data_IF_533820818539
#
_entry.id   IF_533820818539
#
_cell.length_a   1.000
_cell.length_b   1.000
_cell.length_c   1.000
_cell.angle_alpha   90.00
_cell.angle_beta   90.00
_cell.angle_gamma   90.00
#
_symmetry.space_group_name_H-M   'P 1'
#
loop_
_entity.id
_entity.type
_entity.pdbx_description
1 polymer ?
#
# COMPACT_ATOMS: atom_id res chain seq x y z
N UNK A 1 -22.28 63.34 69.10
CA UNK A 1 -21.76 62.59 67.89
C UNK A 1 -21.92 61.23 68.55
N UNK A 2 -22.18 60.54 68.39
CA UNK A 2 -23.08 58.84 69.34
C UNK A 2 -21.74 57.81 67.97
N UNK A 3 -21.96 56.68 68.65
CA UNK A 3 -20.67 55.62 68.13
C UNK A 3 -21.78 54.96 67.43
N UNK A 4 -20.85 53.98 66.87
CA UNK A 4 -21.87 52.91 65.56
C UNK A 4 -21.31 51.86 66.15
N UNK A 5 -22.59 50.89 66.03
CA UNK A 5 -22.12 49.53 66.69
C UNK A 5 -21.55 48.45 65.96
N UNK A 6 -20.54 47.85 66.27
CA UNK A 6 -20.61 46.52 64.83
C UNK A 6 -21.12 45.74 65.67
N UNK A 7 -21.68 45.36 64.41
CA UNK A 7 -22.47 43.91 64.52
C UNK A 7 -21.53 42.84 63.49
N UNK A 8 -21.03 41.87 64.28
CA UNK A 8 -20.44 40.78 63.92
C UNK A 8 -21.37 39.80 63.18
N UNK A 9 -21.45 39.55 61.77
CA UNK A 9 -22.40 38.42 61.33
C UNK A 9 -22.03 37.14 61.13
N UNK A 10 -21.42 36.48 61.81
CA UNK A 10 -21.28 34.60 61.75
C UNK A 10 -21.91 34.61 60.46
N UNK A 11 -21.04 34.32 59.07
CA UNK A 11 -21.46 33.52 58.10
C UNK A 11 -20.78 32.21 58.21
N UNK A 12 -21.97 31.30 58.22
CA UNK A 12 -21.68 29.69 58.26
C UNK A 12 -21.41 29.48 56.51
N UNK A 13 -20.19 28.64 56.86
CA UNK A 13 -19.40 28.05 55.46
C UNK A 13 -20.28 26.53 55.18
N UNK A 14 -20.84 26.48 54.19
CA UNK A 14 -21.57 25.70 53.68
C UNK A 14 -20.73 24.76 53.15
N UNK A 15 -20.59 23.57 53.49
CA UNK A 15 -19.61 22.12 52.97
C UNK A 15 -19.53 21.78 51.64
N UNK A 16 -18.43 22.20 51.68
CA UNK A 16 -17.81 21.83 49.95
C UNK A 16 -18.12 20.20 49.91
N UNK A 17 -19.44 19.90 49.53
CA UNK A 17 -19.39 18.04 48.65
C UNK A 17 -18.04 18.31 47.28
N UNK A 18 -17.14 17.29 47.58
CA UNK A 18 -16.54 17.03 47.07
C UNK A 18 -16.71 16.07 45.92
N UNK A 19 -17.66 16.34 44.54
CA UNK A 19 -17.58 15.50 43.46
C UNK A 19 -16.22 14.82 42.70
N UNK A 20 -16.40 13.77 42.61
CA UNK A 20 -15.35 12.92 42.36
C UNK A 20 -15.50 13.26 40.50
N UNK A 21 -14.74 13.92 40.25
CA UNK A 21 -13.91 14.21 39.02
C UNK A 21 -14.11 12.79 37.89
N UNK A 22 -15.02 12.06 37.95
CA UNK A 22 -14.82 11.47 36.92
C UNK A 22 -13.85 11.18 35.37
N UNK A 23 -12.96 10.54 35.25
CA UNK A 23 -12.07 10.92 34.28
C UNK A 23 -12.75 9.99 33.25
N UNK A 24 -13.80 11.29 32.40
CA UNK A 24 -13.96 10.10 31.01
C UNK A 24 -12.70 10.93 29.97
N UNK A 25 -12.44 9.74 30.38
CA UNK A 25 -11.15 9.23 29.27
C UNK A 25 -11.75 9.03 27.94
N UNK A 26 -11.81 9.81 27.15
CA UNK A 26 -12.28 9.90 25.98
C UNK A 26 -11.61 8.96 25.41
N UNK A 27 -12.12 7.48 25.16
CA UNK A 27 -11.36 6.81 24.52
C UNK A 27 -11.75 7.18 23.04
N UNK A 28 -10.93 7.97 22.22
CA UNK A 28 -10.45 8.45 20.79
C UNK A 28 -10.51 7.28 20.27
N UNK A 29 -11.91 6.39 19.60
CA UNK A 29 -11.87 5.59 18.80
C UNK A 29 -11.46 6.17 17.31
N UNK A 30 -10.12 5.98 17.51
CA UNK A 30 -9.35 5.70 15.91
C UNK A 30 -10.80 5.42 15.11
N UNK A 31 -11.97 6.42 14.58
CA UNK A 31 -12.57 6.01 13.40
C UNK A 31 -12.12 5.75 12.37
N UNK A 32 -10.96 4.61 12.23
CA UNK A 32 -10.78 4.23 11.04
C UNK A 32 -11.80 3.92 10.41
N UNK A 33 -12.15 4.55 8.74
CA UNK A 33 -13.23 4.69 8.75
C UNK A 33 -13.41 3.13 7.89
N UNK A 34 -14.68 2.04 8.37
CA UNK A 34 -14.15 0.49 7.57
C UNK A 34 -14.54 0.54 6.58
N UNK A 35 -14.93 1.59 5.71
CA UNK A 35 -14.86 1.85 4.46
C UNK A 35 -13.37 1.85 3.63
N UNK A 36 -12.54 1.75 4.75
CA UNK A 36 -10.69 1.56 3.98
C UNK A 36 -10.68 0.66 3.96
N UNK A 37 -11.21 -0.39 5.21
CA UNK A 37 -10.70 -1.78 5.31
C UNK A 37 -10.08 -2.17 3.35
N UNK A 38 -8.85 -2.70 4.11
CA UNK A 38 -8.07 -2.58 3.01
C UNK A 38 -8.86 -3.41 1.37
N UNK A 39 -9.37 -2.58 0.61
CA UNK A 39 -9.57 -2.98 -0.82
C UNK A 39 -8.69 -3.61 -1.24
N UNK A 40 -8.55 -5.00 -1.50
CA UNK A 40 -7.53 -5.30 -2.41
C UNK A 40 -7.46 -5.27 -3.86
N UNK A 41 -6.72 -4.58 -4.53
CA UNK A 41 -6.67 -3.86 -5.76
C UNK A 41 -5.71 -5.26 -6.24
N UNK A 42 -5.68 -4.85 -7.86
CA UNK A 42 -5.07 -5.79 -9.14
C UNK A 42 -4.22 -4.87 -9.89
N UNK A 43 -2.84 -5.02 -10.19
CA UNK A 43 -2.24 -4.43 -10.70
C UNK A 43 -1.96 -5.23 -12.52
N UNK A 44 -2.46 -4.84 -13.33
CA UNK A 44 -2.01 -5.27 -14.64
C UNK A 44 -1.21 -4.10 -15.29
N UNK A 45 0.04 -5.06 -15.88
CA UNK A 45 1.47 -4.89 -16.03
C UNK A 45 1.96 -5.17 -17.73
N UNK A 46 1.86 -4.49 -18.06
CA UNK A 46 2.14 -4.36 -20.15
C UNK A 46 3.28 -4.13 -19.95
N UNK A 47 4.37 -4.90 -20.21
CA UNK A 47 6.13 -5.10 -20.45
C UNK A 47 5.77 -4.89 -22.04
N UNK A 48 6.89 -3.59 -22.49
CA UNK A 48 6.99 -3.75 -24.05
C UNK A 48 8.61 -4.02 -24.20
N UNK A 49 9.27 -5.04 -24.07
CA UNK A 49 10.42 -5.37 -24.23
C UNK A 49 11.38 -4.66 -25.15
N UNK A 50 12.53 -4.02 -25.31
CA UNK A 50 13.05 -3.68 -26.64
C UNK A 50 13.62 -4.72 -27.59
N UNK A 51 13.87 -4.82 -28.77
CA UNK A 51 13.78 -5.74 -30.03
C UNK A 51 14.93 -6.86 -29.14
N UNK A 52 13.71 -7.88 -29.48
CA UNK A 52 14.96 -9.11 -29.67
C UNK A 52 15.54 -9.84 -27.87
N UNK A 53 14.83 -8.16 -26.86
CA UNK A 53 14.84 -8.72 -24.99
C UNK A 53 13.98 -9.81 -24.49
N UNK A 54 13.07 -10.23 -25.43
CA UNK A 54 11.63 -10.77 -24.35
C UNK A 54 12.16 -12.02 -23.50
N UNK A 55 13.45 -12.80 -24.32
CA UNK A 55 13.13 -13.83 -24.05
C UNK A 55 14.49 -13.85 -22.95
N UNK A 56 15.24 -12.67 -22.68
CA UNK A 56 15.98 -12.12 -21.53
C UNK A 56 15.25 -11.69 -20.43
N UNK A 57 14.18 -10.94 -20.84
CA UNK A 57 13.53 -10.40 -19.72
C UNK A 57 12.53 -11.45 -18.82
N UNK A 58 12.33 -12.38 -19.86
CA UNK A 58 11.40 -13.55 -19.36
C UNK A 58 12.22 -14.63 -18.40
N UNK A 59 13.46 -14.68 -18.45
CA UNK A 59 14.61 -15.55 -18.21
C UNK A 59 14.86 -14.62 -16.41
N UNK A 60 14.84 -13.11 -16.47
CA UNK A 60 14.99 -12.07 -15.40
C UNK A 60 13.64 -12.63 -14.36
N UNK A 61 12.72 -12.53 -14.97
CA UNK A 61 11.38 -12.82 -14.35
C UNK A 61 11.24 -14.30 -13.67
N UNK A 62 11.61 -15.07 -14.40
CA UNK A 62 11.39 -16.59 -13.94
C UNK A 62 12.92 -16.98 -12.88
N UNK A 63 13.58 -16.12 -12.59
CA UNK A 63 15.29 -16.34 -12.33
C UNK A 63 15.28 -15.97 -10.57
N UNK A 64 14.42 -14.68 -10.74
CA UNK A 64 14.81 -13.52 -9.60
C UNK A 64 13.79 -12.14 -9.56
N UNK A 65 12.79 -12.30 -10.54
CA UNK A 65 12.11 -10.78 -10.06
C UNK A 65 10.82 -11.08 -8.90
N UNK A 66 10.38 -12.80 -9.47
CA UNK A 66 8.88 -13.56 -9.22
C UNK A 66 9.14 -13.52 -7.48
N UNK A 67 10.75 -13.88 -7.08
CA UNK A 67 10.95 -14.10 -5.86
C UNK A 67 10.81 -13.16 -5.25
N UNK A 68 11.51 -11.34 -5.97
CA UNK A 68 11.72 -10.10 -5.52
C UNK A 68 10.44 -10.03 -4.91
N UNK A 69 9.78 -10.01 -5.80
CA UNK A 69 8.48 -9.34 -5.70
C UNK A 69 7.44 -10.27 -4.39
N UNK A 70 7.74 -11.65 -4.01
CA UNK A 70 6.86 -12.21 -3.30
C UNK A 70 7.62 -11.69 -1.80
N UNK A 71 9.05 -11.32 -1.92
CA UNK A 71 9.55 -11.37 -0.56
C UNK A 71 9.45 -9.41 -0.04
N UNK A 72 8.62 -8.87 -1.30
CA UNK A 72 7.64 -7.60 -0.97
C UNK A 72 6.28 -7.39 -0.86
N UNK A 73 5.74 -8.53 -0.68
CA UNK A 73 4.07 -8.39 -0.66
C UNK A 73 3.75 -8.47 -1.67
N UNK A 74 4.38 -8.57 -2.68
CA UNK A 74 3.66 -8.19 -4.25
C UNK A 74 3.34 -9.49 -4.76
N UNK A 75 1.76 -9.93 -4.53
CA UNK A 75 1.50 -11.88 -4.61
C UNK A 75 1.05 -11.76 -6.68
N UNK A 76 1.79 -12.21 -6.95
CA UNK A 76 1.61 -12.68 -8.97
C UNK A 76 0.55 -13.62 -8.63
N UNK A 77 -0.13 -13.12 -9.64
CA UNK A 77 -1.50 -13.99 -10.28
C UNK A 77 -1.40 -14.33 -11.03
N UNK A 78 -0.93 -14.13 -12.50
CA UNK A 78 -0.20 -14.45 -13.62
C UNK A 78 0.32 -13.73 -14.83
N UNK A 79 1.10 -14.67 -15.56
CA UNK A 79 1.93 -13.96 -16.51
C UNK A 79 1.63 -14.69 -17.77
N UNK A 80 1.67 -13.75 -19.03
CA UNK A 80 1.22 -14.30 -20.00
C UNK A 80 2.41 -13.50 -20.61
N UNK A 81 2.25 -13.90 -22.01
CA UNK A 81 3.09 -13.57 -23.47
C UNK A 81 1.80 -13.72 -24.31
N UNK A 82 1.36 -12.42 -25.35
CA UNK A 82 0.35 -12.87 -26.29
C UNK A 82 0.55 -13.62 -27.54
N UNK A 83 -0.33 -13.88 -28.44
CA UNK A 83 0.17 -15.20 -29.32
C UNK A 83 -0.14 -14.56 -30.74
N UNK A 84 -0.45 -13.28 -30.99
CA UNK A 84 -0.31 -12.74 -31.98
C UNK A 84 0.73 -11.54 -32.37
N UNK A 85 1.01 -11.92 -33.49
CA UNK A 85 2.37 -10.65 -34.06
C UNK A 85 1.64 -9.26 -33.86
N UNK A 86 2.36 -8.09 -33.71
CA UNK A 86 3.86 -7.92 -33.10
C UNK A 86 4.33 -8.14 -31.16
N UNK A 87 3.05 -8.14 -30.87
CA UNK A 87 3.14 -8.43 -29.20
C UNK A 87 3.68 -9.39 -28.85
N UNK A 88 3.32 -10.93 -29.91
CA UNK A 88 4.18 -12.02 -29.33
C UNK A 88 5.64 -12.05 -29.34
N UNK A 89 6.61 -11.08 -29.83
CA UNK A 89 7.63 -11.05 -30.07
C UNK A 89 8.35 -10.15 -29.46
N UNK A 90 7.48 -8.92 -28.48
CA UNK A 90 7.94 -8.25 -27.38
C UNK A 90 7.49 -7.92 -26.32
N UNK A 91 6.24 -9.03 -25.85
CA UNK A 91 5.42 -8.39 -24.90
C UNK A 91 5.25 -9.35 -23.59
N UNK A 92 5.52 -8.99 -22.48
CA UNK A 92 5.21 -9.40 -20.99
C UNK A 92 3.85 -8.59 -20.51
N UNK A 93 2.82 -10.07 -20.41
CA UNK A 93 1.77 -9.42 -19.49
C UNK A 93 1.82 -9.85 -18.31
N UNK A 94 1.52 -9.35 -16.87
CA UNK A 94 1.24 -10.02 -15.75
C UNK A 94 0.20 -8.90 -15.12
N UNK A 95 -0.11 -10.05 -13.77
CA UNK A 95 -1.22 -9.12 -12.72
C UNK A 95 -0.63 -9.61 -11.69
N UNK A 96 -0.36 -8.36 -10.66
CA UNK A 96 -0.02 -8.48 -9.34
C UNK A 96 -1.42 -8.54 -8.28
N UNK A 97 -1.61 -8.94 -7.44
CA UNK A 97 -2.52 -8.88 -6.07
C UNK A 97 -1.70 -7.87 -5.06
N UNK A 98 -2.25 -7.12 -4.66
CA UNK A 98 -2.24 -5.92 -3.36
C UNK A 98 -3.26 -6.01 -2.62
N UNK A 99 -2.81 -5.96 -0.89
CA UNK A 99 -3.72 -5.48 -0.01
C UNK A 99 -4.40 -4.37 -0.10
N UNK A 100 -3.80 -3.53 -0.65
CA UNK A 100 -4.18 -1.90 -1.18
C UNK A 100 -3.68 -1.36 -1.85
N UNK A 101 -4.28 -0.22 -3.17
CA UNK A 101 -3.11 1.15 -3.21
C UNK A 101 -1.99 1.81 -2.77
N UNK A 102 -2.31 1.41 -1.65
CA UNK A 102 -0.89 2.49 -0.61
C UNK A 102 0.39 1.20 -0.02
N UNK A 103 -0.49 0.12 0.03
CA UNK A 103 0.19 -0.93 0.11
C UNK A 103 0.88 -1.51 -1.52
N UNK A 104 0.51 -1.29 -2.51
CA UNK A 104 0.89 -1.26 -3.80
C UNK A 104 2.48 -0.41 -3.68
N UNK A 105 1.73 1.39 -3.81
CA UNK A 105 3.05 2.21 -3.38
C UNK A 105 4.23 1.62 -2.67
N UNK A 106 4.17 1.37 -1.72
CA UNK A 106 5.21 1.11 -0.64
C UNK A 106 6.09 -0.03 -1.00
N UNK A 107 5.14 -1.09 -1.12
CA UNK A 107 5.89 -2.73 -1.96
C UNK A 107 6.88 -2.20 -3.17
N UNK A 108 6.16 -1.00 -4.06
CA UNK A 108 7.16 -0.83 -5.49
C UNK A 108 8.44 -0.36 -5.24
N UNK A 109 8.43 0.78 -3.82
CA UNK A 109 9.21 1.23 -3.59
C UNK A 109 10.28 0.55 -2.93
N UNK A 110 10.05 -0.25 -1.59
CA UNK A 110 10.79 -1.18 -1.14
C UNK A 110 11.22 -2.21 -2.32
N UNK A 111 10.83 -2.79 -3.47
CA UNK A 111 11.35 -3.81 -4.28
C UNK A 111 12.48 -2.60 -5.14
N UNK A 112 12.00 -1.39 -5.47
CA UNK A 112 13.23 -0.74 -6.25
C UNK A 112 14.32 -0.55 -5.40
N UNK A 113 14.15 -0.30 -3.96
CA UNK A 113 15.36 0.08 -3.57
C UNK A 113 16.35 -1.46 -2.64
N UNK A 114 15.49 -2.63 -2.94
CA UNK A 114 16.12 -3.96 -3.03
C UNK A 114 17.56 -3.99 -3.57
N UNK A 115 18.62 -4.46 -2.87
CA UNK A 115 20.12 -4.68 -3.03
C UNK A 115 20.44 -5.65 -4.41
N UNK A 116 19.48 -6.89 -4.40
CA UNK A 116 19.25 -7.85 -4.84
C UNK A 116 18.16 -7.38 -6.28
N UNK A 117 17.27 -6.65 -6.09
CA UNK A 117 16.89 -6.35 -7.79
C UNK A 117 17.94 -5.44 -8.39
N UNK A 118 18.34 -4.15 -7.84
CA UNK A 118 19.12 -3.57 -8.37
C UNK A 118 20.37 -4.13 -9.09
N UNK A 119 21.16 -5.13 -8.56
CA UNK A 119 21.83 -6.10 -9.18
C UNK A 119 21.61 -7.43 -9.92
N UNK A 120 20.52 -7.34 -9.91
CA UNK A 120 19.88 -8.08 -11.02
C UNK A 120 19.69 -7.31 -12.18
N UNK A 121 18.89 -6.30 -11.71
CA UNK A 121 18.75 -5.64 -12.95
C UNK A 121 19.71 -4.78 -13.78
N UNK A 122 20.79 -4.72 -12.93
CA UNK A 122 22.31 -3.81 -13.75
C UNK A 122 22.83 -5.08 -14.56
N UNK A 123 23.12 -6.40 -13.81
CA UNK A 123 24.10 -7.62 -14.71
C UNK A 123 23.28 -7.98 -15.96
N UNK A 124 21.51 -8.12 -15.96
CA UNK A 124 21.22 -8.08 -17.00
C UNK A 124 20.59 -7.02 -17.93
N UNK A 125 20.98 -5.71 -17.64
CA UNK A 125 20.77 -4.87 -18.47
C UNK A 125 22.42 -4.31 -18.97
N UNK A 126 23.31 -5.29 -18.70
CA UNK A 126 24.25 -5.07 -18.78
C UNK A 126 24.97 -4.56 -20.58
N UNK A 127 24.24 -5.48 -21.25
CA UNK A 127 24.09 -5.50 -22.95
C UNK A 127 22.80 -4.76 -23.44
N UNK A 128 22.64 -3.40 -22.47
CA UNK A 128 21.14 -2.56 -23.03
C UNK A 128 20.36 -2.95 -22.61
N UNK A 129 19.32 -2.21 -22.36
CA UNK A 129 17.62 -1.87 -21.45
C UNK A 129 16.86 -3.48 -21.93
N UNK A 130 16.49 -4.10 -21.16
CA UNK A 130 15.54 -5.19 -21.42
C UNK A 130 14.29 -4.56 -21.56
N UNK A 131 13.84 -3.43 -21.13
CA UNK A 131 11.95 -2.97 -21.35
C UNK A 131 12.32 -1.58 -21.79
N UNK A 132 11.40 -1.10 -22.97
CA UNK A 132 11.38 0.11 -23.52
C UNK A 132 10.02 1.07 -22.79
N UNK A 133 8.90 0.25 -22.39
CA UNK A 133 7.81 0.94 -22.00
C UNK A 133 7.52 0.40 -21.36
N UNK A 134 6.53 0.50 -19.81
CA UNK A 134 5.54 -0.40 -19.13
C UNK A 134 4.44 0.70 -19.19
N UNK A 135 3.28 -0.13 -19.18
CA UNK A 135 1.71 0.25 -18.90
C UNK A 135 1.68 -0.35 -18.14
N UNK A 136 1.20 0.22 -16.97
CA UNK A 136 0.15 -0.13 -15.28
C UNK A 136 -1.00 0.25 -15.06
N UNK A 137 -2.31 -0.46 -14.64
CA UNK A 137 -3.68 0.07 -14.84
C UNK A 137 -3.90 -0.93 -13.18
N UNK A 138 -4.32 -0.19 -12.68
CA UNK A 138 -4.95 -0.41 -11.04
C UNK A 138 -6.96 -1.14 -11.86
N UNK A 139 -7.00 -2.35 -11.09
CA UNK A 139 -8.30 -2.74 -11.12
C UNK A 139 -8.79 -3.06 -9.81
N UNK A 140 -10.50 -2.79 -9.54
CA UNK A 140 -10.85 -3.87 -8.43
C UNK A 140 -11.62 -5.03 -9.26
N UNK A 141 -11.74 -6.14 -8.52
CA UNK A 141 -12.72 -7.14 -9.36
C UNK A 141 -14.95 -6.46 -9.10
N UNK A 142 -15.22 -6.73 -10.15
CA UNK A 142 -16.32 -6.55 -10.01
C UNK A 142 -16.91 -7.73 -8.91
N UNK A 143 -18.36 -7.31 -9.08
CA UNK A 143 -19.07 -8.08 -7.65
C UNK A 143 -19.41 -9.11 -8.73
N UNK A 144 -19.39 -9.58 -9.88
CA UNK A 144 -19.82 -10.61 -10.73
C UNK A 144 -18.53 -11.26 -11.06
N UNK A 145 -17.29 -10.79 -10.77
CA UNK A 145 -15.86 -11.86 -11.51
C UNK A 145 -16.21 -12.96 -10.42
N UNK A 146 -15.77 -14.03 -10.87
CA UNK A 146 -15.22 -15.41 -10.61
C UNK A 146 -13.76 -15.00 -9.25
N UNK A 147 -13.91 -15.70 -8.38
CA UNK A 147 -12.88 -15.69 -7.22
C UNK A 147 -11.71 -16.15 -7.98
N UNK A 148 -10.62 -15.30 -8.12
CA UNK A 148 -8.94 -16.17 -8.32
C UNK A 148 -9.02 -16.60 -6.96
N UNK A 149 -8.36 -18.21 -7.71
CA UNK A 149 -7.65 -18.54 -6.67
C UNK A 149 -6.42 -18.71 -6.30
#
# INVERSE_FOLDING_TARGET
>A
MPPVKRRTLLQAIPAATLFPATLWAAAQHDNANPAQAATTVFELRVYHAAPGKLADLQSRFREHTIKIFDRHGMKSVAYWTPLDEPESSNTLVYILQHPSRAAATANWKSFQDDPEWKSVRDKSEANGKLVDKVDSTFMALTDFSPRLS
#
